data_IF_515028204850
#
_entry.id   IF_515028204850
#
_cell.length_a   1.000
_cell.length_b   1.000
_cell.length_c   1.000
_cell.angle_alpha   90.00
_cell.angle_beta   90.00
_cell.angle_gamma   90.00
#
_symmetry.space_group_name_H-M   'P 1'
#
loop_
_entity.id
_entity.type
_entity.pdbx_description
1 polymer ?
#
# COMPACT_ATOMS: atom_id res chain seq x y z
N UNK A 1 0.53 -20.80 -17.35
CA UNK A 1 0.63 -20.56 -16.27
C UNK A 1 1.37 -19.51 -15.97
N UNK A 2 0.74 -18.03 -16.22
CA UNK A 2 1.70 -16.78 -16.11
C UNK A 2 2.75 -16.40 -15.25
N UNK A 3 4.16 -16.53 -15.40
CA UNK A 3 5.44 -16.41 -13.91
C UNK A 3 4.93 -15.41 -13.35
N UNK A 4 4.87 -15.49 -12.20
CA UNK A 4 4.67 -14.84 -10.85
C UNK A 4 5.96 -13.30 -11.05
N UNK A 5 5.15 -12.35 -10.82
CA UNK A 5 6.37 -11.01 -10.99
C UNK A 5 7.25 -11.81 -9.28
N UNK A 6 8.65 -11.51 -9.49
CA UNK A 6 9.27 -11.36 -8.55
C UNK A 6 9.54 -10.12 -8.32
N UNK A 7 10.06 -9.76 -7.02
CA UNK A 7 10.19 -8.60 -6.21
C UNK A 7 11.21 -7.66 -6.94
N UNK A 8 12.25 -8.75 -7.56
CA UNK A 8 13.53 -8.28 -8.03
C UNK A 8 13.19 -7.18 -9.54
N UNK A 9 11.70 -7.98 -9.93
CA UNK A 9 11.72 -6.94 -11.44
C UNK A 9 10.87 -5.63 -11.17
N UNK A 10 10.10 -5.61 -10.32
CA UNK A 10 9.52 -4.76 -9.64
C UNK A 10 10.19 -3.74 -8.52
N UNK A 11 10.90 -4.10 -7.59
CA UNK A 11 11.83 -3.42 -6.75
C UNK A 11 13.03 -2.51 -7.70
N UNK A 12 13.17 -0.95 -7.61
CA UNK A 12 13.96 -0.59 -8.14
C UNK A 12 14.28 0.38 -6.83
N UNK A 13 15.57 0.21 -6.18
CA UNK A 13 15.78 0.88 -5.06
C UNK A 13 16.40 2.53 -5.82
N UNK A 14 16.36 3.01 -6.57
CA UNK A 14 16.95 4.30 -7.02
C UNK A 14 15.83 5.11 -7.42
N UNK A 15 14.93 4.70 -8.01
CA UNK A 15 13.03 5.22 -8.18
C UNK A 15 12.19 4.90 -6.73
N UNK A 16 12.76 3.84 -5.96
CA UNK A 16 11.93 3.97 -4.74
C UNK A 16 13.17 5.27 -3.43
N UNK A 17 14.10 5.31 -3.71
CA UNK A 17 14.61 6.67 -3.30
C UNK A 17 14.29 7.81 -3.73
N UNK A 18 13.70 7.71 -4.99
CA UNK A 18 13.84 9.37 -5.47
C UNK A 18 12.39 9.32 -5.35
N UNK A 19 12.13 8.52 -4.87
CA UNK A 19 9.78 8.81 -4.37
C UNK A 19 10.30 9.23 -3.24
N UNK A 20 10.42 8.53 -2.32
CA UNK A 20 10.81 9.07 -0.85
C UNK A 20 10.68 10.23 -0.33
N UNK A 21 12.54 10.40 -0.90
CA UNK A 21 13.10 11.82 -1.45
C UNK A 21 12.00 12.78 -1.27
N UNK A 22 11.58 12.79 -3.09
CA UNK A 22 10.61 13.74 -3.18
C UNK A 22 9.63 14.10 -2.70
N UNK A 23 8.81 12.75 -2.14
CA UNK A 23 7.69 13.06 -1.23
C UNK A 23 8.07 13.89 0.20
N UNK A 24 9.60 13.28 1.32
CA UNK A 24 10.01 14.06 2.05
C UNK A 24 10.60 15.68 1.88
N UNK A 25 10.77 16.04 0.70
CA UNK A 25 11.11 17.62 0.50
C UNK A 25 9.99 18.06 0.11
N UNK A 26 8.72 17.35 -0.36
CA UNK A 26 7.73 18.22 -0.94
C UNK A 26 6.93 18.55 0.58
N UNK A 27 7.07 17.96 1.77
CA UNK A 27 6.33 17.86 2.74
C UNK A 27 7.16 18.73 3.62
N UNK A 28 8.46 18.89 3.89
CA UNK A 28 9.19 19.32 4.01
C UNK A 28 9.47 20.94 3.65
N UNK A 29 9.43 21.11 2.47
CA UNK A 29 9.36 22.44 1.88
C UNK A 29 10.71 22.89 2.79
N UNK A 30 10.92 24.20 3.02
CA UNK A 30 11.69 25.26 3.82
C UNK A 30 11.65 24.79 5.38
N UNK A 31 10.75 23.97 5.86
CA UNK A 31 10.69 23.81 7.32
C UNK A 31 11.97 22.50 7.43
N UNK A 32 12.10 22.72 9.01
CA UNK A 32 13.22 21.89 9.48
C UNK A 32 12.55 21.11 10.28
N UNK A 33 11.24 21.10 10.59
CA UNK A 33 10.20 19.95 11.10
C UNK A 33 8.71 20.13 10.81
N UNK A 34 8.39 18.84 10.81
CA UNK A 34 7.03 18.91 10.54
C UNK A 34 6.68 17.62 11.43
N UNK A 35 4.73 17.55 11.12
CA UNK A 35 4.64 16.49 12.20
C UNK A 35 4.86 15.30 11.49
N UNK A 36 4.89 14.47 12.19
CA UNK A 36 5.04 12.58 12.35
C UNK A 36 3.52 12.43 11.84
N UNK A 37 3.30 11.31 10.52
CA UNK A 37 2.28 11.51 10.16
C UNK A 37 1.37 10.10 11.43
N UNK A 38 2.15 9.38 11.80
CA UNK A 38 1.88 8.25 12.50
C UNK A 38 1.73 8.38 13.96
N UNK A 39 2.88 9.48 15.02
CA UNK A 39 3.20 9.76 16.31
C UNK A 39 2.25 11.06 16.54
N UNK A 40 2.15 11.82 15.44
CA UNK A 40 1.59 12.73 15.49
C UNK A 40 2.80 14.15 16.69
N UNK A 41 3.86 13.58 16.64
CA UNK A 41 5.39 14.19 17.28
C UNK A 41 5.77 15.07 16.20
N UNK A 42 6.72 15.25 16.75
CA UNK A 42 8.08 16.73 15.76
C UNK A 42 9.02 15.31 15.33
N UNK A 43 9.22 15.57 14.32
CA UNK A 43 10.29 14.90 13.48
C UNK A 43 10.70 16.13 12.40
N UNK A 44 12.40 15.69 12.58
CA UNK A 44 13.31 16.90 11.97
C UNK A 44 13.80 16.01 10.22
N UNK A 45 14.13 16.76 9.64
CA UNK A 45 15.00 16.56 8.24
C UNK A 45 15.82 15.78 8.48
N UNK A 46 16.84 16.51 8.99
CA UNK A 46 18.39 16.03 9.29
C UNK A 46 18.51 16.46 10.85
N UNK A 47 17.74 15.04 11.42
CA UNK A 47 17.84 15.11 12.68
C UNK A 47 19.54 14.22 13.10
N UNK A 48 20.39 14.50 14.05
CA UNK A 48 21.19 13.29 14.47
C UNK A 48 21.44 12.33 14.33
N UNK A 49 21.73 11.24 13.76
CA UNK A 49 21.71 10.14 13.17
C UNK A 49 21.58 8.81 14.64
N UNK A 50 21.44 9.52 15.56
CA UNK A 50 22.01 8.81 16.93
C UNK A 50 20.50 9.35 18.11
N UNK A 51 19.77 10.11 17.12
CA UNK A 51 18.49 10.20 17.41
C UNK A 51 17.12 9.64 16.55
N UNK A 52 17.16 8.60 16.12
CA UNK A 52 15.91 7.99 15.38
C UNK A 52 14.23 8.04 15.64
N UNK A 53 14.07 8.51 17.13
CA UNK A 53 13.07 8.64 17.04
C UNK A 53 12.47 10.11 16.62
N UNK A 54 13.53 11.08 16.18
CA UNK A 54 13.59 12.97 15.87
C UNK A 54 13.69 12.77 14.62
N UNK A 55 14.60 11.64 14.16
CA UNK A 55 14.94 11.22 12.40
C UNK A 55 13.76 11.03 11.87
N UNK A 56 13.33 11.91 10.75
CA UNK A 56 12.29 11.78 9.75
C UNK A 56 12.78 10.44 8.54
N UNK A 57 11.62 9.58 8.50
CA UNK A 57 11.67 8.42 7.34
C UNK A 57 10.72 8.52 6.37
N UNK A 58 10.55 7.93 5.56
CA UNK A 58 9.22 7.33 4.75
C UNK A 58 9.32 6.75 4.57
N UNK A 59 8.29 6.03 4.87
CA UNK A 59 7.37 4.46 5.33
C UNK A 59 6.86 4.46 4.19
N UNK A 60 6.30 2.92 2.96
CA UNK A 60 5.87 2.61 2.23
C UNK A 60 4.85 1.89 3.23
N UNK A 61 3.05 2.72 3.07
CA UNK A 61 2.25 2.25 4.09
C UNK A 61 1.93 0.61 4.07
N UNK A 62 1.67 0.64 2.58
CA UNK A 62 0.91 -0.91 2.06
C UNK A 62 2.54 -1.45 1.16
N UNK A 63 3.22 -2.06 1.68
CA UNK A 63 4.22 -2.39 1.38
C UNK A 63 4.51 -3.44 0.09
N UNK A 64 5.47 -3.47 -0.83
CA UNK A 64 5.65 -3.52 -1.99
C UNK A 64 5.06 -5.15 -2.34
N UNK A 65 6.12 -5.44 -1.51
CA UNK A 65 5.87 -7.40 -1.39
C UNK A 65 4.12 -7.56 -0.95
N UNK A 66 3.29 -6.70 -1.03
CA UNK A 66 2.04 -7.09 -0.39
C UNK A 66 1.62 -7.07 -1.65
N UNK A 67 1.72 -5.87 -2.42
CA UNK A 67 1.17 -5.59 -3.87
C UNK A 67 1.70 -6.53 -4.75
N UNK A 68 2.72 -7.03 -4.33
CA UNK A 68 3.11 -8.26 -5.57
C UNK A 68 2.40 -9.23 -5.45
N UNK A 69 2.01 -9.55 -4.30
CA UNK A 69 1.12 -10.84 -3.95
C UNK A 69 -0.12 -10.91 -4.17
N UNK A 70 -0.37 -9.54 -4.08
CA UNK A 70 -2.25 -9.14 -4.30
C UNK A 70 -2.17 -9.02 -6.07
N UNK A 71 -1.23 -8.58 -6.54
CA UNK A 71 -1.65 -7.93 -7.80
C UNK A 71 -0.81 -8.32 -9.02
N UNK A 72 0.65 -9.19 -8.80
CA UNK A 72 1.38 -9.19 -9.58
C UNK A 72 1.00 -10.12 -10.81
N UNK A 73 -0.31 -11.11 -10.57
CA UNK A 73 -0.70 -11.54 -11.63
C UNK A 73 -1.44 -11.10 -12.91
N UNK A 74 -1.55 -10.07 -12.32
CA UNK A 74 -2.70 -8.47 -13.22
C UNK A 74 -2.11 -7.64 -13.63
N UNK A 75 -0.80 -7.34 -13.12
CA UNK A 75 -0.68 -5.93 -13.13
C UNK A 75 1.19 -6.09 -13.74
N UNK A 76 1.60 -5.38 -14.59
CA UNK A 76 3.28 -5.22 -15.03
C UNK A 76 3.80 -4.65 -13.98
N UNK A 77 4.95 -5.24 -13.89
CA UNK A 77 5.84 -5.00 -12.94
C UNK A 77 6.15 -3.24 -12.80
N UNK A 78 6.00 -2.16 -13.97
CA UNK A 78 6.49 -0.97 -13.58
C UNK A 78 4.88 -0.30 -12.90
N UNK A 79 3.69 -1.06 -13.04
CA UNK A 79 2.23 -0.49 -12.90
C UNK A 79 2.55 -0.83 -11.51
N UNK A 80 2.70 -2.08 -10.83
CA UNK A 80 3.16 -1.98 -9.59
C UNK A 80 4.42 -0.99 -8.81
N UNK A 81 4.98 -1.26 -9.22
CA UNK A 81 6.07 0.03 -8.93
C UNK A 81 5.39 1.53 -8.78
N UNK A 82 4.71 2.09 -9.41
CA UNK A 82 3.89 2.84 -9.54
C UNK A 82 3.06 3.00 -8.70
N UNK A 83 2.13 2.48 -8.07
CA UNK A 83 1.37 2.44 -7.30
C UNK A 83 2.18 2.39 -5.66
N UNK A 84 2.82 1.61 -5.51
CA UNK A 84 3.93 1.81 -4.29
C UNK A 84 4.59 2.53 -4.17
N UNK A 85 5.09 3.39 -5.29
CA UNK A 85 5.79 4.59 -5.05
C UNK A 85 4.86 6.07 -4.96
N UNK A 86 3.62 5.61 -5.12
CA UNK A 86 2.44 7.02 -4.84
C UNK A 86 2.59 7.61 -3.48
N UNK A 87 2.34 9.13 -3.45
CA UNK A 87 1.94 9.58 -2.49
C UNK A 87 1.17 9.54 -1.56
N UNK A 88 0.32 8.38 -1.97
CA UNK A 88 -1.28 8.30 -1.08
C UNK A 88 -0.86 6.64 -0.51
N UNK A 89 0.33 6.11 -0.91
CA UNK A 89 1.43 4.86 -0.24
C UNK A 89 2.59 5.36 0.44
N UNK A 90 2.87 6.83 1.06
CA UNK A 90 3.70 7.07 1.17
C UNK A 90 3.54 7.35 2.96
N UNK A 91 4.28 7.64 3.99
CA UNK A 91 4.15 8.22 5.24
C UNK A 91 5.49 9.00 5.94
N UNK A 92 5.67 9.98 6.02
CA UNK A 92 6.79 10.72 6.94
C UNK A 92 6.20 10.22 8.46
N UNK A 93 7.52 9.49 8.96
CA UNK A 93 7.08 9.05 10.36
C UNK A 93 8.64 9.15 10.75
N UNK A 94 9.04 8.73 12.54
CA UNK A 94 10.47 8.74 12.63
C UNK A 94 11.02 7.49 12.23
N UNK A 95 12.22 7.19 12.22
CA UNK A 95 12.82 6.55 11.71
C UNK A 95 12.86 4.74 12.43
N UNK A 96 12.72 5.07 13.87
CA UNK A 96 12.56 4.02 14.66
C UNK A 96 11.75 3.17 14.37
N UNK A 97 10.28 3.74 14.18
CA UNK A 97 8.91 3.53 14.25
C UNK A 97 9.34 2.83 12.74
N UNK A 98 9.40 3.67 11.69
CA UNK A 98 9.54 2.81 10.47
C UNK A 98 10.34 1.39 10.39
N UNK A 99 11.83 1.61 10.81
CA UNK A 99 12.56 0.46 11.11
C UNK A 99 11.92 -0.83 11.91
N UNK A 100 11.39 -0.47 13.34
CA UNK A 100 10.09 -1.50 13.80
C UNK A 100 9.24 -2.23 12.96
N UNK A 101 8.75 -1.25 12.07
CA UNK A 101 7.41 -1.80 11.32
C UNK A 101 7.91 -2.78 10.41
N UNK A 102 9.14 -2.45 9.41
CA UNK A 102 9.75 -2.84 8.60
C UNK A 102 8.68 -3.68 7.33
N UNK A 103 8.41 -4.69 6.97
CA UNK A 103 7.88 -4.98 5.74
C UNK A 103 6.27 -5.18 6.25
N UNK A 104 6.38 -5.38 7.18
CA UNK A 104 4.35 -5.33 7.71
C UNK A 104 3.34 -4.12 7.17
N UNK A 105 2.63 -4.42 7.04
CA UNK A 105 1.14 -3.86 7.01
C UNK A 105 0.99 -3.04 8.14
N UNK A 106 0.35 -1.61 8.61
CA UNK A 106 0.28 -1.14 9.72
C UNK A 106 -0.53 -1.66 10.68
N UNK A 107 -1.50 -2.58 10.21
CA UNK A 107 -2.34 -3.36 10.78
C UNK A 107 -1.69 -4.82 11.37
N UNK A 108 -0.84 -4.80 10.78
CA UNK A 108 -0.14 -6.23 10.87
C UNK A 108 1.31 -6.35 11.98
N UNK A 109 1.71 -4.44 12.05
CA UNK A 109 2.83 -4.56 13.06
C UNK A 109 2.08 -4.15 14.44
N UNK A 110 0.79 -3.33 14.25
CA UNK A 110 0.19 -3.07 15.44
C UNK A 110 -0.38 -4.43 16.18
N UNK A 111 -1.03 -5.32 15.51
CA UNK A 111 -1.44 -6.30 16.01
C UNK A 111 -0.46 -7.34 16.32
N UNK A 112 1.24 -7.67 15.75
CA UNK A 112 2.30 -8.11 16.53
C UNK A 112 2.76 -7.51 17.84
N UNK A 113 2.96 -5.87 17.75
CA UNK A 113 3.07 -5.47 19.20
C UNK A 113 2.09 -5.37 20.55
N UNK A 114 1.14 -5.59 20.15
CA UNK A 114 -0.07 -5.70 21.09
C UNK A 114 -0.29 -7.20 20.99
N UNK A 115 0.38 -8.21 20.76
CA UNK A 115 0.43 -9.68 21.25
C UNK A 115 1.31 -10.28 21.65
N UNK A 116 2.88 -9.33 21.29
CA UNK A 116 4.24 -9.63 22.01
C UNK A 116 4.01 -8.90 23.39
N UNK A 117 3.63 -7.43 23.72
CA UNK A 117 3.07 -7.19 24.67
C UNK A 117 2.33 -7.91 25.80
N UNK A 118 1.21 -8.67 25.58
CA UNK A 118 0.31 -9.26 26.03
C UNK A 118 1.29 -10.62 26.22
N UNK A 119 1.56 -11.61 25.22
CA UNK A 119 2.69 -12.62 25.89
C UNK A 119 3.70 -12.35 27.14
N UNK A 120 4.67 -11.07 27.28
CA UNK A 120 5.19 -10.60 28.01
C UNK A 120 4.84 -10.37 29.35
N UNK A 121 3.29 -9.82 29.65
CA UNK A 121 2.59 -9.72 30.84
C UNK A 121 1.94 -11.36 31.10
N UNK A 122 1.74 -12.36 30.35
CA UNK A 122 1.39 -13.26 31.30
C UNK A 122 2.42 -14.38 31.26
N UNK A 123 3.65 -14.42 31.45
CA UNK A 123 4.99 -14.87 31.78
C UNK A 123 4.92 -13.79 32.79
N UNK A 124 4.83 -12.74 32.97
CA UNK A 124 5.35 -12.09 34.27
C UNK A 124 4.52 -12.57 35.37
N UNK A 125 3.51 -12.39 35.30
CA UNK A 125 1.78 -13.15 35.97
C UNK A 125 2.09 -14.39 36.85
N UNK A 126 2.74 -15.30 35.75
CA UNK A 126 3.30 -16.91 35.66
C UNK A 126 4.42 -17.25 36.85
N UNK A 127 5.66 -16.14 36.90
CA UNK A 127 6.72 -16.30 37.73
C UNK A 127 6.10 -15.89 39.01
N UNK A 128 5.43 -14.64 39.20
CA UNK A 128 5.04 -14.38 40.74
C UNK A 128 3.69 -15.28 41.21
N UNK A 129 2.96 -15.77 40.79
CA UNK A 129 1.60 -17.14 41.01
C UNK A 129 2.48 -18.57 41.59
N UNK A 130 4.05 -19.04 41.41
CA UNK A 130 4.38 -20.08 41.43
C UNK A 130 5.88 -20.06 41.98
N UNK A 131 6.00 -18.63 42.49
CA UNK A 131 7.35 -18.66 43.63
C UNK A 131 8.99 -18.71 43.08
N UNK A 132 8.75 -19.84 41.67
CA UNK A 132 9.92 -19.93 41.47
C UNK A 132 10.52 -18.91 40.26
N UNK A 133 11.41 -18.56 40.21
CA UNK A 133 12.25 -17.63 39.22
C UNK A 133 13.06 -19.23 38.45
N UNK A 134 12.46 -19.65 37.56
CA UNK A 134 12.39 -20.66 36.56
C UNK A 134 13.28 -19.68 34.89
N UNK A 135 12.67 -18.64 35.12
CA UNK A 135 13.61 -17.50 33.44
C UNK A 135 13.52 -16.16 33.96
N UNK A 136 14.76 -16.36 34.34
CA UNK A 136 15.68 -14.61 33.89
C UNK A 136 15.31 -14.47 32.55
N UNK A 137 14.08 -14.00 31.66
CA UNK A 137 14.53 -13.53 30.34
C UNK A 137 14.67 -11.93 31.11
N UNK A 138 15.63 -11.41 30.13
CA UNK A 138 15.79 -10.17 29.97
C UNK A 138 15.09 -9.41 29.30
N UNK A 139 13.53 -9.80 29.48
CA UNK A 139 12.21 -9.27 28.82
C UNK A 139 12.50 -7.09 28.75
N UNK A 140 13.28 -6.98 27.84
CA UNK A 140 12.85 -5.48 27.17
C UNK A 140 11.24 -5.11 26.91
N UNK A 141 10.93 -4.18 28.11
CA UNK A 141 9.64 -3.84 27.38
C UNK A 141 8.84 -3.65 26.17
N UNK A 142 8.20 -4.04 25.45
CA UNK A 142 7.43 -3.95 24.10
C UNK A 142 6.98 -2.81 24.03
N UNK A 143 7.89 -2.07 23.26
CA UNK A 143 7.36 -0.88 22.74
C UNK A 143 5.93 -0.82 21.73
N UNK A 144 5.26 -0.81 22.21
CA UNK A 144 4.08 -0.42 21.56
C UNK A 144 3.29 0.88 21.23
N UNK A 145 3.29 0.80 19.86
CA UNK A 145 2.11 1.86 19.54
C UNK A 145 1.14 2.10 20.45
N UNK A 146 1.42 3.77 20.58
CA UNK A 146 -0.61 4.21 21.59
C UNK A 146 -1.07 4.17 21.07
N UNK A 147 -2.69 4.71 21.46
CA UNK A 147 -3.90 4.73 20.82
C UNK A 147 -3.61 5.69 19.84
N UNK A 148 -3.18 6.77 20.01
CA UNK A 148 -2.91 8.00 19.26
C UNK A 148 -2.50 7.72 17.67
N UNK A 149 -1.14 7.33 18.10
CA UNK A 149 -0.35 6.27 17.15
C UNK A 149 -0.75 4.88 16.02
N UNK A 150 -1.70 4.42 16.79
CA UNK A 150 -2.13 3.34 16.11
C UNK A 150 -3.36 3.48 15.25
N UNK A 151 -4.04 4.49 15.96
CA UNK A 151 -5.37 4.87 15.28
C UNK A 151 -5.05 5.72 13.92
N UNK A 152 -3.88 6.93 14.27
CA UNK A 152 -3.23 6.99 13.19
C UNK A 152 -2.90 5.83 11.76
N UNK A 153 -1.80 5.17 12.03
CA UNK A 153 -1.47 4.24 11.59
C UNK A 153 -2.72 3.65 10.36
N UNK A 154 -3.45 3.18 11.06
CA UNK A 154 -5.03 2.31 10.61
C UNK A 154 -5.55 3.54 9.83
N UNK A 155 -5.51 4.98 9.85
CA UNK A 155 -6.22 5.78 9.34
C UNK A 155 -5.22 5.99 7.80
N UNK A 156 -4.76 6.32 7.95
CA UNK A 156 -3.41 6.05 6.67
C UNK A 156 -3.69 4.64 5.77
N UNK A 157 -3.44 3.67 6.53
CA UNK A 157 -3.62 2.52 5.84
C UNK A 157 -4.60 2.56 5.03
N UNK A 158 -5.87 2.54 5.74
CA UNK A 158 -7.41 2.56 4.65
C UNK A 158 -7.42 3.69 3.29
N UNK A 159 -6.81 4.74 3.62
CA UNK A 159 -6.13 5.68 2.54
C UNK A 159 -5.02 5.19 1.50
N UNK A 160 -4.48 4.82 1.56
CA UNK A 160 -3.55 3.74 1.09
C UNK A 160 -3.56 2.47 0.21
N UNK A 161 -5.00 1.90 1.17
CA UNK A 161 -5.62 0.77 0.65
C UNK A 161 -6.69 1.01 -0.28
N UNK A 162 -7.32 1.82 -0.71
CA UNK A 162 -8.92 2.50 -1.02
C UNK A 162 -7.53 3.27 -2.61
N UNK A 163 -6.72 4.43 -2.68
CA UNK A 163 -5.89 4.46 -3.36
C UNK A 163 -5.29 3.17 -4.67
N UNK A 164 -4.68 2.32 -3.07
CA UNK A 164 -3.73 1.35 -4.32
C UNK A 164 -5.07 0.46 -4.93
N UNK A 165 -6.10 0.21 -4.39
CA UNK A 165 -7.79 -0.66 -5.11
C UNK A 165 -7.62 0.01 -6.26
N UNK A 166 -8.21 1.34 -6.24
CA UNK A 166 -8.46 2.37 -7.32
C UNK A 166 -7.46 2.26 -8.45
N UNK A 167 -6.15 2.31 -8.32
CA UNK A 167 -5.28 2.51 -9.35
C UNK A 167 -5.29 0.68 -10.27
N UNK A 168 -5.34 -0.24 -9.39
CA UNK A 168 -5.45 -1.85 -9.52
C UNK A 168 -6.38 -2.26 -10.71
N UNK A 169 -7.85 -1.69 -10.21
CA UNK A 169 -8.74 -1.72 -10.99
C UNK A 169 -8.67 -1.06 -12.07
N UNK A 170 -7.82 -0.02 -12.11
CA UNK A 170 -7.53 0.91 -13.55
C UNK A 170 -6.60 0.87 -14.31
N UNK A 171 -5.69 -0.08 -13.82
CA UNK A 171 -4.90 -0.65 -14.45
C UNK A 171 -5.06 -2.00 -14.92
N UNK A 172 -6.21 -2.62 -14.48
CA UNK A 172 -6.46 -4.19 -14.70
C UNK A 172 -7.41 -3.80 -16.37
N UNK A 173 -8.45 -2.76 -16.27
CA UNK A 173 -9.36 -2.17 -16.82
C UNK A 173 -8.38 -1.92 -18.59
N UNK A 174 -6.97 -1.42 -18.22
CA UNK A 174 -6.26 -0.67 -19.27
C UNK A 174 -5.28 -1.73 -19.82
N UNK A 175 -5.36 -2.59 -19.11
CA UNK A 175 -4.59 -3.88 -19.67
C UNK A 175 -5.54 -4.53 -20.65
N UNK A 176 -6.57 -5.26 -20.19
CA UNK A 176 -8.15 -5.64 -20.87
C UNK A 176 -8.34 -5.09 -22.05
N UNK A 177 -8.51 -3.72 -21.95
CA UNK A 177 -8.65 -3.02 -23.02
C UNK A 177 -7.53 -2.97 -24.09
N UNK A 178 -6.11 -3.39 -23.87
CA UNK A 178 -5.16 -3.31 -24.61
C UNK A 178 -5.19 -4.64 -25.14
N UNK A 179 -5.28 -6.01 -24.26
CA UNK A 179 -5.48 -7.38 -25.26
C UNK A 179 -6.46 -7.22 -25.92
N UNK A 180 -7.82 -6.84 -25.84
CA UNK A 180 -8.93 -6.45 -26.88
C UNK A 180 -8.66 -5.79 -27.94
N UNK A 181 -7.72 -4.44 -28.11
CA UNK A 181 -7.05 -3.89 -28.97
C UNK A 181 -6.66 -4.61 -30.02
N UNK A 182 -5.61 -5.33 -29.43
CA UNK A 182 -4.80 -6.20 -30.07
C UNK A 182 -4.87 -7.53 -30.42
N UNK A 183 -6.35 -8.00 -30.37
CA UNK A 183 -6.67 -9.46 -30.77
C UNK A 183 -7.20 -8.87 -32.15
N UNK A 184 -6.70 -9.27 -32.98
CA UNK A 184 -7.14 -9.32 -34.57
C UNK A 184 -8.80 -9.70 -34.76
N UNK A 185 -9.22 -10.79 -33.76
CA UNK A 185 -10.62 -10.73 -34.18
C UNK A 185 -11.63 -9.71 -33.79
N UNK A 186 -11.38 -8.67 -32.79
CA UNK A 186 -11.96 -7.98 -32.30
C UNK A 186 -11.71 -6.90 -33.03
N UNK A 187 -11.08 -5.95 -33.43
CA UNK A 187 -11.01 -4.54 -33.85
C UNK A 187 -11.97 -4.19 -34.62
N UNK A 188 -12.92 -4.72 -35.06
CA UNK A 188 -14.17 -3.83 -36.00
C UNK A 188 -15.37 -4.00 -35.26
N UNK A 189 -15.20 -4.77 -33.87
CA UNK A 189 -16.36 -4.88 -33.12
C UNK A 189 -16.24 -3.62 -31.78
N UNK A 190 -14.72 -3.07 -31.56
CA UNK A 190 -14.42 -2.28 -30.69
C UNK A 190 -14.20 -0.73 -31.15
N UNK A 191 -14.72 -0.55 -32.20
CA UNK A 191 -14.77 0.83 -32.55
C UNK A 191 -16.34 1.15 -32.53
N UNK A 192 -17.32 0.16 -32.26
CA UNK A 192 -18.51 0.92 -31.62
C UNK A 192 -18.53 0.50 -30.16
N UNK A 193 -17.81 -0.07 -29.20
CA UNK A 193 -17.93 0.44 -28.27
C UNK A 193 -16.48 1.69 -27.22
N UNK A 194 -15.76 1.64 -27.90
CA UNK A 194 -15.05 2.94 -27.78
C UNK A 194 -15.36 4.18 -27.08
N UNK A 195 -16.79 4.89 -27.71
CA UNK A 195 -17.00 5.72 -27.40
C UNK A 195 -17.55 5.68 -25.96
N UNK A 196 -17.98 4.40 -25.52
CA UNK A 196 -18.82 4.57 -24.09
C UNK A 196 -17.49 4.17 -23.20
N UNK A 197 -16.35 3.84 -23.78
CA UNK A 197 -15.43 3.60 -22.60
C UNK A 197 -14.55 5.53 -22.25
N UNK A 198 -14.77 6.21 -23.57
CA UNK A 198 -13.55 7.34 -23.36
C UNK A 198 -14.94 8.29 -22.46
N UNK A 199 -16.14 8.19 -22.74
CA UNK A 199 -17.46 9.02 -21.95
C UNK A 199 -17.15 9.08 -20.50
N UNK A 200 -16.82 7.34 -19.79
CA UNK A 200 -16.70 7.20 -18.40
C UNK A 200 -15.47 7.56 -18.25
N UNK A 201 -14.36 7.70 -18.74
CA UNK A 201 -12.63 8.81 -18.30
C UNK A 201 -13.17 9.48 -18.33
N UNK A 202 -14.20 10.66 -18.75
CA UNK A 202 -13.91 11.85 -18.89
C UNK A 202 -15.26 12.64 -17.73
N UNK A 203 -16.05 11.73 -17.18
CA UNK A 203 -16.76 12.08 -16.21
C UNK A 203 -16.17 12.00 -14.64
N UNK A 204 -15.19 11.83 -14.57
CA UNK A 204 -13.97 12.13 -13.28
C UNK A 204 -14.35 11.69 -11.97
N UNK A 205 -15.34 10.70 -11.97
CA UNK A 205 -15.97 9.99 -10.14
C UNK A 205 -15.69 9.03 -10.18
N UNK A 206 -15.00 8.85 -9.63
CA UNK A 206 -13.97 7.19 -9.13
C UNK A 206 -15.38 5.70 -9.10
N UNK A 207 -16.52 6.37 -8.54
CA UNK A 207 -17.35 5.41 -8.36
C UNK A 207 -18.18 5.11 -9.67
N UNK A 208 -18.68 6.20 -10.36
CA UNK A 208 -18.47 6.49 -11.43
C UNK A 208 -17.95 5.15 -12.35
N UNK A 209 -16.44 5.62 -13.05
CA UNK A 209 -15.72 4.44 -13.35
C UNK A 209 -15.92 3.64 -12.95
N UNK A 210 -15.96 3.32 -12.36
CA UNK A 210 -16.16 1.36 -11.63
C UNK A 210 -17.23 0.64 -11.79
N UNK A 211 -18.43 1.88 -11.64
CA UNK A 211 -19.64 1.08 -12.05
C UNK A 211 -19.68 1.17 -14.12
N UNK A 212 -19.34 2.04 -14.70
CA UNK A 212 -19.51 1.88 -15.84
C UNK A 212 -18.38 1.24 -16.50
N UNK A 213 -17.53 0.82 -15.55
CA UNK A 213 -16.49 0.14 -16.47
C UNK A 213 -16.78 -1.33 -16.43
N UNK A 214 -17.18 -1.98 -15.10
CA UNK A 214 -17.45 -3.11 -14.99
C UNK A 214 -18.62 -3.55 -15.40
N UNK A 215 -19.85 -3.01 -15.20
CA UNK A 215 -21.22 -3.24 -16.70
C UNK A 215 -20.70 -3.45 -17.89
N UNK A 216 -19.68 -2.41 -18.41
CA UNK A 216 -19.01 -2.01 -20.36
C UNK A 216 -18.33 -3.72 -20.20
N UNK A 217 -17.48 -4.20 -19.07
CA UNK A 217 -16.42 -5.51 -19.14
C UNK A 217 -17.39 -6.49 -19.20
N UNK A 218 -18.24 -6.18 -18.42
CA UNK A 218 -19.45 -7.42 -18.72
C UNK A 218 -20.26 -7.73 -19.70
N UNK A 219 -20.88 -6.60 -20.22
CA UNK A 219 -21.70 -6.54 -21.76
C UNK A 219 -20.51 -7.26 -22.79
N UNK A 220 -19.16 -6.69 -22.48
CA UNK A 220 -18.25 -7.15 -23.63
C UNK A 220 -17.94 -8.59 -23.75
N UNK A 221 -17.95 -8.49 -22.65
CA UNK A 221 -17.21 -10.37 -22.38
C UNK A 221 -18.28 -11.19 -22.61
N UNK A 222 -19.65 -10.93 -22.25
CA UNK A 222 -21.33 -11.89 -22.70
C UNK A 222 -21.14 -11.59 -24.42
N UNK A 223 -20.71 -10.52 -24.83
CA UNK A 223 -21.12 -10.42 -26.49
C UNK A 223 -19.43 -11.17 -27.05
N UNK A 224 -18.42 -11.33 -26.49
CA UNK A 224 -17.19 -12.32 -26.83
C UNK A 224 -17.52 -13.59 -26.97
N UNK A 225 -18.21 -14.06 -25.64
CA UNK A 225 -18.67 -15.06 -25.87
C UNK A 225 -19.83 -15.66 -26.62
N UNK A 226 -20.46 -14.79 -27.27
CA UNK A 226 -22.12 -15.33 -27.62
C UNK A 226 -22.53 -15.80 -26.96
N UNK A 227 -23.08 -14.92 -26.17
CA UNK A 227 -23.83 -15.02 -24.73
C UNK A 227 -25.16 -13.93 -24.76
N UNK A 228 -24.31 -12.41 -25.71
CA UNK A 228 -25.57 -11.57 -26.52
C UNK A 228 -25.26 -10.86 -27.43
N UNK A 229 -26.42 -10.59 -28.19
CA UNK A 229 -26.32 -9.64 -29.37
C UNK A 229 -25.72 -8.51 -29.21
N UNK A 230 -25.58 -7.62 -29.81
CA UNK A 230 -25.33 -6.17 -29.54
C UNK A 230 -26.63 -5.68 -30.37
N UNK A 231 -27.21 -4.92 -29.04
CA UNK A 231 -28.18 -4.17 -29.78
C UNK A 231 -28.41 -2.67 -29.95
#
# INVERSE_FOLDING_TARGET
MSDKIKRSQVDDINRRNNAADSYKNRSFGNKKSITDEYTGKRIFYNANKHINEKQSNVDHIVPLDEQIRRYGSDLTPEQIRTMANADANLANTNASLNKSKGALNNHEYIAKKYTEAGAAQINDVSETLFGKKIFKTNKKAVDCPDAVTSVNMLKEEVKAEAHIRTQATKYKIENTVNEIKNSKVISSKLDAVAPSVKKATAAGSEAAFVTVTVSGLTNLVDVVKGEQDIK
#
